data_IF_524056451874
#
_entry.id   IF_524056451874
#
_cell.length_a   1.000
_cell.length_b   1.000
_cell.length_c   1.000
_cell.angle_alpha   90.00
_cell.angle_beta   90.00
_cell.angle_gamma   90.00
#
_symmetry.space_group_name_H-M   'P 1'
#
loop_
_entity.id
_entity.type
_entity.pdbx_description
1 polymer ?
#
# COMPACT_ATOMS: atom_id res chain seq x y z
N UNK A 1 7.09 17.24 3.99
CA UNK A 1 6.30 16.30 3.14
C UNK A 1 5.08 15.88 4.23
N UNK A 2 3.85 15.54 3.68
CA UNK A 2 2.97 15.45 3.99
C UNK A 2 1.54 14.03 3.48
N UNK A 3 1.21 13.80 4.71
CA UNK A 3 0.50 12.48 4.26
C UNK A 3 -0.65 12.69 3.90
N UNK A 4 -1.23 11.84 2.60
CA UNK A 4 -2.54 11.65 2.04
C UNK A 4 -2.82 10.37 2.25
N UNK A 5 -4.56 10.34 2.72
CA UNK A 5 -5.46 8.99 2.27
C UNK A 5 -5.42 8.51 0.92
N UNK A 6 -5.17 7.51 0.61
CA UNK A 6 -5.37 6.95 -0.75
C UNK A 6 -6.20 5.49 -0.92
N UNK A 7 -7.08 5.46 -1.99
CA UNK A 7 -7.44 4.07 -2.54
C UNK A 7 -7.41 3.99 -3.59
N UNK A 8 -6.59 2.74 -3.54
CA UNK A 8 -5.39 2.39 -4.78
C UNK A 8 -6.22 1.45 -5.43
N UNK A 9 -7.32 0.82 -5.58
CA UNK A 9 -7.94 -0.43 -6.17
C UNK A 9 -9.66 -0.22 -6.25
N UNK A 10 -9.86 0.71 -7.21
CA UNK A 10 -11.45 1.49 -7.82
C UNK A 10 -11.59 0.68 -8.59
N UNK A 11 -13.17 1.04 -8.86
CA UNK A 11 -13.96 0.28 -10.32
C UNK A 11 -15.29 1.14 -10.41
N UNK A 12 -15.73 1.35 -11.73
CA UNK A 12 -16.85 1.96 -12.15
C UNK A 12 -17.55 0.91 -13.01
N UNK A 13 -18.78 1.78 -13.67
CA UNK A 13 -19.22 0.94 -14.45
C UNK A 13 -18.84 0.62 -15.62
N UNK A 14 -17.49 1.32 -16.15
CA UNK A 14 -16.91 1.03 -17.12
C UNK A 14 -16.27 -0.14 -17.41
N UNK A 15 -16.25 -0.83 -15.99
CA UNK A 15 -16.34 -2.56 -16.04
C UNK A 15 -16.61 -3.28 -15.66
N UNK A 16 -16.87 -3.45 -14.19
CA UNK A 16 -17.70 -4.14 -13.34
C UNK A 16 -18.43 -3.78 -11.96
N UNK A 17 -17.88 -2.33 -11.71
CA UNK A 17 -18.56 -1.45 -10.94
C UNK A 17 -19.63 -0.76 -10.55
N UNK A 18 -20.71 -0.85 -9.61
CA UNK A 18 -21.71 -0.58 -9.83
C UNK A 18 -21.55 0.73 -9.47
N UNK A 19 -20.84 1.76 -9.89
CA UNK A 19 -20.77 3.20 -9.51
C UNK A 19 -19.96 4.34 -10.69
N UNK A 20 -20.56 5.36 -10.97
CA UNK A 20 -20.00 6.28 -11.62
C UNK A 20 -18.86 6.71 -11.16
N UNK A 21 -17.59 7.32 -11.74
CA UNK A 21 -16.82 7.98 -11.14
C UNK A 21 -16.96 8.80 -10.59
N UNK A 22 -17.96 9.68 -10.76
CA UNK A 22 -18.20 10.54 -9.81
C UNK A 22 -18.65 9.93 -8.25
N UNK A 23 -19.19 9.31 -8.68
CA UNK A 23 -19.97 8.55 -7.11
C UNK A 23 -19.18 7.92 -6.23
N UNK A 24 -18.16 7.25 -6.98
CA UNK A 24 -16.88 6.59 -6.79
C UNK A 24 -16.03 7.86 -5.61
N UNK A 25 -15.79 8.80 -6.39
CA UNK A 25 -15.45 10.06 -5.85
C UNK A 25 -15.73 11.01 -4.77
N UNK A 26 -17.09 11.17 -4.85
CA UNK A 26 -17.49 11.26 -3.65
C UNK A 26 -18.00 10.41 -2.15
N UNK A 27 -17.94 9.13 -2.53
CA UNK A 27 -17.80 8.26 -1.56
C UNK A 27 -16.65 8.57 -1.15
N UNK A 28 -15.71 8.53 -1.69
CA UNK A 28 -14.04 8.49 -1.61
C UNK A 28 -14.11 9.96 -0.59
N UNK A 29 -14.50 10.97 -0.97
CA UNK A 29 -14.09 11.77 -0.35
C UNK A 29 -14.96 11.55 1.16
N UNK A 30 -15.87 11.82 1.07
CA UNK A 30 -16.83 11.68 2.35
C UNK A 30 -16.33 10.78 3.34
N UNK A 31 -15.69 9.71 3.01
CA UNK A 31 -14.93 8.23 3.94
C UNK A 31 -13.44 9.33 3.87
N UNK A 32 -13.18 10.58 3.74
CA UNK A 32 -11.87 11.39 4.22
C UNK A 32 -10.50 10.95 3.55
N UNK A 33 -10.34 10.15 1.86
CA UNK A 33 -9.46 10.18 1.62
C UNK A 33 -9.32 11.33 0.30
N UNK A 34 -7.99 11.74 0.07
CA UNK A 34 -7.24 12.91 -0.69
C UNK A 34 -7.26 12.32 -2.21
N UNK A 35 -7.19 10.90 -2.65
CA UNK A 35 -6.79 10.82 -3.41
C UNK A 35 -7.20 8.95 -4.12
N UNK A 36 -7.43 8.69 -4.92
CA UNK A 36 -7.96 7.33 -5.50
C UNK A 36 -7.52 7.57 -6.43
N UNK A 37 -7.19 6.06 -6.65
CA UNK A 37 -6.64 5.23 -7.92
C UNK A 37 -7.76 4.64 -8.92
N UNK A 38 -8.12 5.48 -9.98
CA UNK A 38 -9.20 4.64 -10.82
C UNK A 38 -9.11 3.36 -11.73
N UNK A 39 -8.92 2.28 -11.48
CA UNK A 39 -8.31 0.78 -11.83
C UNK A 39 -9.11 -0.25 -12.58
N UNK A 40 -10.41 0.70 -13.66
CA UNK A 40 -11.25 -0.58 -14.31
C UNK A 40 -10.94 -1.37 -15.03
N UNK A 41 -11.06 -2.79 -14.73
CA UNK A 41 -10.58 -3.88 -15.78
C UNK A 41 -10.39 -3.65 -17.10
N UNK A 42 -9.28 -3.73 -17.36
CA UNK A 42 -8.71 -3.65 -19.04
C UNK A 42 -9.71 -2.55 -19.72
N UNK A 43 -9.46 -1.62 -19.03
CA UNK A 43 -10.32 -0.42 -19.72
C UNK A 43 -9.48 1.12 -19.10
N UNK A 44 -9.28 1.92 -19.74
CA UNK A 44 -9.22 3.46 -19.07
C UNK A 44 -10.37 4.35 -19.26
N UNK A 45 -11.50 3.90 -20.12
CA UNK A 45 -12.68 4.44 -20.70
C UNK A 45 -13.58 5.50 -19.47
N UNK A 46 -13.17 5.10 -18.47
CA UNK A 46 -14.05 5.64 -16.86
C UNK A 46 -13.06 7.16 -16.95
N UNK A 47 -11.79 7.29 -17.35
CA UNK A 47 -10.95 8.35 -17.21
C UNK A 47 -11.43 10.11 -17.73
N UNK A 48 -12.33 9.63 -18.75
CA UNK A 48 -12.72 10.36 -19.81
C UNK A 48 -13.46 11.69 -19.51
N UNK A 49 -13.87 11.65 -18.09
CA UNK A 49 -14.01 12.86 -16.93
C UNK A 49 -13.94 13.18 -15.90
N UNK A 50 -12.34 12.61 -15.62
CA UNK A 50 -11.46 12.79 -14.37
C UNK A 50 -11.56 14.08 -13.95
N UNK A 51 -11.42 14.91 -15.04
CA UNK A 51 -10.62 16.36 -14.71
C UNK A 51 -12.26 17.52 -14.21
N UNK A 52 -12.89 16.94 -14.65
CA UNK A 52 -14.23 17.54 -14.32
C UNK A 52 -14.96 16.81 -12.81
N UNK A 53 -14.46 15.87 -12.59
CA UNK A 53 -15.05 15.24 -11.43
C UNK A 53 -14.11 15.49 -10.11
N UNK A 54 -12.76 15.68 -10.75
CA UNK A 54 -11.90 16.04 -9.50
C UNK A 54 -12.36 18.03 -8.95
N UNK A 55 -12.59 18.45 -10.12
CA UNK A 55 -12.86 20.02 -9.77
C UNK A 55 -14.12 19.63 -9.06
N UNK A 56 -15.06 18.90 -9.57
CA UNK A 56 -16.34 18.81 -8.70
C UNK A 56 -16.47 18.46 -7.23
N UNK A 57 -15.76 17.38 -7.00
CA UNK A 57 -15.46 16.98 -5.45
C UNK A 57 -13.94 16.87 -4.80
N UNK A 58 -13.29 17.72 -5.66
CA UNK A 58 -12.07 18.29 -4.67
C UNK A 58 -11.02 17.05 -4.04
N UNK A 59 -11.29 16.04 -5.33
CA UNK A 59 -10.72 14.55 -4.85
C UNK A 59 -9.89 14.66 -5.97
N UNK A 60 -8.68 13.88 -5.45
CA UNK A 60 -7.22 13.63 -6.83
C UNK A 60 -7.45 12.86 -7.15
N UNK A 61 -7.24 12.09 -8.61
CA UNK A 61 -7.79 10.60 -9.00
C UNK A 61 -6.43 10.79 -10.24
N UNK A 62 -5.55 9.36 -9.55
CA UNK A 62 -4.70 9.14 -10.47
C UNK A 62 -5.37 7.90 -11.39
N UNK A 63 -5.05 8.00 -12.58
CA UNK A 63 -5.00 7.40 -13.71
C UNK A 63 -4.00 6.03 -13.85
N UNK A 64 -5.33 4.95 -13.79
CA UNK A 64 -4.60 3.68 -13.94
C UNK A 64 -5.36 2.70 -14.86
N UNK A 65 -5.36 1.20 -14.40
CA UNK A 65 -6.21 0.07 -14.79
C UNK A 65 -5.74 -1.44 -14.15
N UNK A 66 -6.45 -1.86 -13.85
CA UNK A 66 -6.12 -3.24 -13.83
C UNK A 66 -6.41 -4.20 -14.66
N UNK A 67 -5.13 -4.54 -15.24
CA UNK A 67 -4.97 -6.20 -15.87
C UNK A 67 -5.73 -7.12 -15.38
N UNK A 68 -6.53 -7.54 -16.48
CA UNK A 68 -7.24 -8.77 -15.34
C UNK A 68 -7.09 -10.01 -16.73
N UNK A 69 -6.41 -10.89 -16.45
CA UNK A 69 -5.79 -11.90 -17.15
C UNK A 69 -6.31 -13.07 -16.61
N UNK A 70 -6.08 -14.06 -17.69
CA UNK A 70 -6.60 -15.42 -16.68
C UNK A 70 -5.07 -16.13 -15.74
N UNK A 71 -4.05 -15.68 -15.62
CA UNK A 71 -2.75 -15.85 -14.47
C UNK A 71 -2.84 -15.13 -13.83
N UNK A 72 -3.12 -13.93 -13.35
CA UNK A 72 -3.14 -13.06 -12.46
C UNK A 72 -3.93 -11.80 -12.89
N UNK A 73 -4.09 -10.84 -11.66
CA UNK A 73 -4.57 -9.29 -11.90
C UNK A 73 -3.08 -8.46 -11.60
N UNK A 74 -3.11 -7.29 -12.25
CA UNK A 74 -2.13 -6.50 -11.69
C UNK A 74 -3.11 -4.92 -11.73
N UNK A 75 -2.68 -4.58 -10.41
CA UNK A 75 -2.80 -3.04 -11.04
C UNK A 75 -1.81 -2.01 -11.24
N UNK A 76 -2.04 -1.12 -12.23
CA UNK A 76 -1.10 -0.22 -12.59
C UNK A 76 -1.53 1.28 -12.31
N UNK A 77 -0.53 1.85 -12.07
CA UNK A 77 -0.81 3.11 -11.59
C UNK A 77 -0.10 4.70 -12.04
N UNK A 78 -0.41 5.52 -12.51
CA UNK A 78 0.23 6.50 -13.00
C UNK A 78 0.19 6.57 -14.68
N UNK A 79 -0.02 5.47 -15.66
CA UNK A 79 -0.17 5.74 -16.49
C UNK A 79 -1.59 6.66 -17.42
N UNK A 80 -1.09 6.94 -18.39
CA UNK A 80 -1.84 7.74 -19.38
C UNK A 80 -2.68 7.30 -20.49
N UNK A 81 -1.98 5.87 -20.80
CA UNK A 81 -2.01 5.19 -22.12
C UNK A 81 -2.90 3.78 -22.13
N UNK A 82 -3.32 3.27 -22.71
CA UNK A 82 -4.14 1.82 -22.57
C UNK A 82 -3.19 1.01 -22.70
N UNK A 83 -2.65 0.28 -22.04
CA UNK A 83 -1.74 -0.82 -22.30
C UNK A 83 -2.28 -2.16 -22.39
N UNK A 84 -2.10 -2.83 -23.58
CA UNK A 84 -2.87 -4.42 -23.84
C UNK A 84 -2.09 -5.46 -23.32
N UNK A 85 -2.82 -5.74 -22.48
CA UNK A 85 -2.70 -7.12 -21.54
C UNK A 85 -2.77 -8.44 -22.72
N UNK A 86 -3.40 -8.46 -23.85
CA UNK A 86 -4.13 -9.52 -24.32
C UNK A 86 -2.71 -10.82 -25.12
N UNK A 87 -1.56 -10.04 -25.16
CA UNK A 87 -0.74 -10.86 -25.52
C UNK A 87 0.83 -11.36 -24.50
N UNK A 88 0.18 -11.02 -23.18
CA UNK A 88 1.05 -11.40 -22.20
C UNK A 88 0.62 -12.88 -21.89
N UNK A 89 1.65 -13.65 -21.62
CA UNK A 89 1.49 -15.11 -21.21
C UNK A 89 1.80 -15.04 -19.77
N UNK A 90 2.07 -16.44 -19.25
CA UNK A 90 2.66 -16.41 -18.20
C UNK A 90 3.96 -16.22 -18.01
N UNK A 91 4.88 -16.78 -18.87
CA UNK A 91 6.31 -16.49 -18.62
C UNK A 91 6.48 -14.90 -19.12
N UNK A 92 5.62 -14.31 -20.17
CA UNK A 92 5.94 -12.61 -20.68
C UNK A 92 5.71 -11.37 -19.92
N UNK A 93 5.31 -11.63 -18.64
CA UNK A 93 4.79 -10.43 -18.26
C UNK A 93 5.44 -9.42 -18.39
N UNK A 94 6.83 -9.81 -18.30
CA UNK A 94 8.28 -8.30 -18.30
C UNK A 94 7.93 -7.40 -19.38
N UNK A 95 7.29 -8.27 -20.73
CA UNK A 95 6.99 -6.83 -21.82
C UNK A 95 5.95 -5.65 -21.46
N UNK A 96 5.24 -6.52 -20.48
CA UNK A 96 4.10 -5.59 -19.82
C UNK A 96 4.52 -4.78 -19.28
N UNK A 97 4.96 -5.13 -17.97
CA UNK A 97 5.88 -4.40 -16.87
C UNK A 97 6.46 -2.73 -17.73
N UNK A 98 7.46 -3.55 -18.71
CA UNK A 98 8.65 -2.55 -19.17
C UNK A 98 7.74 -1.52 -19.50
N UNK A 99 5.79 -1.93 -20.44
CA UNK A 99 5.42 -0.68 -21.11
C UNK A 99 4.77 -0.20 -20.52
N UNK A 100 4.58 -0.36 -19.05
CA UNK A 100 4.05 0.59 -17.84
C UNK A 100 5.35 1.76 -17.46
N UNK A 101 6.25 0.77 -17.11
CA UNK A 101 7.52 1.81 -16.87
C UNK A 101 7.76 2.93 -17.61
N UNK A 102 7.75 2.74 -18.63
CA UNK A 102 8.05 3.56 -20.23
C UNK A 102 7.25 4.68 -20.69
N UNK A 103 6.00 4.88 -19.63
CA UNK A 103 4.86 5.93 -19.34
C UNK A 103 5.20 6.51 -18.10
N UNK A 104 5.70 5.85 -16.85
CA UNK A 104 6.55 6.58 -15.88
C UNK A 104 5.50 6.25 -14.85
N UNK A 105 4.39 4.80 -15.18
CA UNK A 105 3.62 4.10 -14.60
C UNK A 105 4.55 3.12 -13.23
N UNK A 106 3.44 2.53 -12.46
CA UNK A 106 3.78 1.54 -11.38
C UNK A 106 2.93 0.25 -11.63
N UNK A 107 3.30 -0.60 -11.19
CA UNK A 107 2.66 -2.08 -11.70
C UNK A 107 2.84 -2.80 -9.97
N UNK A 108 1.55 -3.03 -9.45
CA UNK A 108 1.25 -3.67 -8.59
C UNK A 108 0.93 -4.86 -8.83
N UNK A 109 1.23 -6.19 -7.93
CA UNK A 109 0.44 -7.14 -8.12
C UNK A 109 -0.78 -6.93 -7.19
N UNK A 110 -2.13 -7.35 -7.82
CA UNK A 110 -3.38 -7.13 -7.53
C UNK A 110 -3.71 -8.79 -6.24
N UNK A 111 -4.19 -8.23 -4.92
CA UNK A 111 -4.91 -9.54 -4.32
C UNK A 111 -4.23 -10.71 -4.96
N UNK A 112 -2.95 -11.43 -5.08
CA UNK A 112 -2.22 -12.28 -5.39
C UNK A 112 -2.39 -14.01 -5.29
N UNK A 113 -3.48 -13.59 -3.73
CA UNK A 113 -4.01 -15.41 -3.43
C UNK A 113 -5.20 -15.17 -3.60
N UNK A 114 -6.05 -14.14 -4.06
CA UNK A 114 -7.72 -14.67 -3.91
C UNK A 114 -8.01 -15.61 -4.73
N UNK A 115 -8.98 -16.27 -4.16
CA UNK A 115 -9.48 -17.69 -5.22
C UNK A 115 -10.28 -17.33 -5.85
N UNK A 116 -9.83 -17.72 -7.07
CA UNK A 116 -10.75 -17.48 -7.99
C UNK A 116 -12.37 -18.00 -8.28
N UNK A 117 -13.21 -17.70 -8.49
CA UNK A 117 -14.73 -18.46 -8.46
C UNK A 117 -14.88 -18.30 -10.19
N UNK A 118 -15.69 -18.89 -10.50
CA UNK A 118 -16.06 -18.78 -12.00
C UNK A 118 -16.86 -17.21 -12.26
N UNK A 119 -16.64 -16.50 -11.92
CA UNK A 119 -17.08 -15.12 -12.15
C UNK A 119 -15.94 -14.30 -12.12
N UNK A 120 -14.80 -14.88 -10.98
CA UNK A 120 -13.70 -14.27 -11.07
C UNK A 120 -12.17 -14.67 -11.58
N UNK A 121 -12.65 -15.38 -13.01
CA UNK A 121 -11.17 -15.70 -13.79
C UNK A 121 -9.79 -15.06 -13.78
N UNK A 122 -8.77 -16.09 -13.04
CA UNK A 122 -7.87 -15.59 -12.57
C UNK A 122 -7.65 -14.79 -11.71
N UNK A 123 -8.32 -14.77 -10.56
CA UNK A 123 -7.90 -13.91 -9.56
C UNK A 123 -6.44 -14.01 -8.45
N UNK A 124 -6.43 -15.45 -9.01
CA UNK A 124 -4.92 -16.05 -8.46
C UNK A 124 -3.80 -16.04 -8.99
N UNK A 125 -2.76 -15.48 -8.50
CA UNK A 125 -1.72 -15.01 -9.37
C UNK A 125 -0.51 -16.23 -10.03
N UNK A 126 -0.65 -16.28 -10.99
CA UNK A 126 0.61 -17.68 -11.57
C UNK A 126 1.18 -17.22 -12.90
N UNK A 127 1.27 -15.77 -12.85
CA UNK A 127 2.69 -15.04 -13.67
C UNK A 127 4.20 -15.61 -12.57
N UNK A 128 4.96 -15.58 -13.88
CA UNK A 128 6.64 -16.09 -13.16
C UNK A 128 7.13 -14.79 -13.03
N UNK A 129 7.38 -14.58 -11.95
CA UNK A 129 8.34 -13.14 -12.16
C UNK A 129 10.12 -13.69 -12.02
N UNK A 130 10.38 -13.08 -13.21
CA UNK A 130 12.37 -13.02 -13.18
C UNK A 130 12.86 -12.67 -12.46
N UNK A 131 12.31 -11.33 -12.72
CA UNK A 131 12.72 -10.15 -11.84
C UNK A 131 12.37 -9.07 -10.96
N UNK A 132 12.20 -9.55 -9.12
CA UNK A 132 11.41 -8.89 -8.89
C UNK A 132 11.60 -7.33 -8.87
N UNK A 133 12.29 -6.65 -9.61
CA UNK A 133 12.72 -5.41 -9.56
C UNK A 133 11.93 -4.60 -9.91
N UNK A 134 11.47 -5.43 -11.00
CA UNK A 134 10.45 -4.69 -12.17
C UNK A 134 8.78 -4.76 -11.47
N UNK A 135 8.44 -5.48 -10.17
CA UNK A 135 6.93 -5.30 -9.67
C UNK A 135 7.48 -3.89 -8.73
N UNK A 136 6.58 -3.22 -8.78
CA UNK A 136 6.66 -1.78 -7.65
C UNK A 136 6.48 -1.84 -6.07
N UNK A 137 4.80 -2.78 -6.15
CA UNK A 137 4.20 -2.91 -5.07
C UNK A 137 2.99 -4.31 -5.16
N UNK A 138 3.07 -5.15 -3.95
CA UNK A 138 2.24 -5.77 -3.73
C UNK A 138 1.03 -5.14 -2.86
N UNK A 139 -0.43 -5.53 -3.23
CA UNK A 139 -1.61 -5.16 -2.88
C UNK A 139 -1.74 -6.79 -1.71
N UNK A 140 -0.97 -6.12 -0.39
CA UNK A 140 -1.14 -7.38 0.62
C UNK A 140 -2.52 -7.48 1.35
N UNK A 141 -3.06 -6.20 1.25
CA UNK A 141 -4.40 -6.39 2.17
C UNK A 141 -5.23 -5.49 0.99
N UNK A 142 -6.38 -6.53 0.78
CA UNK A 142 -7.62 -6.42 -0.43
C UNK A 142 -8.65 -6.76 0.12
N UNK A 143 -9.91 -6.01 0.44
CA UNK A 143 -11.38 -5.78 0.06
C UNK A 143 -11.34 -5.29 1.96
N UNK A 144 -12.77 -5.34 2.36
CA UNK A 144 -12.36 -5.37 3.73
C UNK A 144 -12.49 -6.26 5.23
N UNK A 145 -11.78 -5.54 6.15
CA UNK A 145 -11.50 -6.41 7.02
C UNK A 145 -10.15 -6.78 6.81
N UNK A 146 -9.05 -6.67 6.05
CA UNK A 146 -7.90 -7.48 5.23
C UNK A 146 -7.33 -8.23 6.18
N UNK A 147 -6.42 -7.86 7.40
CA UNK A 147 -5.41 -8.47 7.95
C UNK A 147 -6.31 -9.71 8.95
N UNK A 148 -7.75 -10.08 8.35
CA UNK A 148 -7.89 -11.34 9.01
C UNK A 148 -7.92 -12.47 7.91
N UNK A 149 -8.31 -11.99 6.71
CA UNK A 149 -8.61 -12.90 5.43
C UNK A 149 -7.41 -14.07 4.89
N UNK A 150 -6.96 -14.82 4.99
CA UNK A 150 -6.02 -16.04 5.02
C UNK A 150 -5.31 -15.64 3.53
N UNK A 151 -6.15 -15.26 2.59
CA UNK A 151 -5.26 -14.84 1.28
C UNK A 151 -4.47 -13.25 1.48
N UNK A 152 -4.80 -12.35 2.51
CA UNK A 152 -4.15 -11.23 2.87
C UNK A 152 -3.60 -11.59 3.27
N UNK A 153 -2.85 -12.95 4.38
CA UNK A 153 -2.21 -13.20 5.00
C UNK A 153 -0.69 -13.64 4.61
N UNK A 154 -1.06 -14.38 2.97
CA UNK A 154 -0.40 -14.70 2.10
C UNK A 154 0.09 -13.71 1.49
N UNK A 155 -0.67 -12.97 1.20
CA UNK A 155 0.16 -11.43 0.43
C UNK A 155 1.25 -10.86 0.96
N UNK A 156 0.89 -10.97 2.56
CA UNK A 156 2.21 -10.13 3.27
C UNK A 156 3.10 -11.15 3.61
N UNK A 157 3.08 -12.23 3.84
CA UNK A 157 3.92 -12.66 4.04
C UNK A 157 4.98 -12.99 2.65
N UNK A 158 4.53 -13.24 1.14
CA UNK A 158 4.97 -13.07 0.37
C UNK A 158 5.77 -11.42 0.20
N UNK A 159 5.46 -10.56 0.26
CA UNK A 159 6.16 -9.23 0.44
C UNK A 159 7.06 -8.98 1.20
N UNK A 160 7.20 -9.47 2.49
CA UNK A 160 8.61 -10.18 3.33
C UNK A 160 9.26 -11.21 2.71
N UNK A 161 8.82 -11.72 2.60
CA UNK A 161 9.80 -13.10 1.79
C UNK A 161 10.84 -12.37 0.58
N UNK A 162 9.78 -11.14 0.22
CA UNK A 162 10.46 -10.81 -1.20
C UNK A 162 11.96 -9.65 -0.26
N UNK A 163 10.99 -8.93 0.81
CA UNK A 163 11.92 -8.02 1.24
C UNK A 163 13.29 -8.89 2.06
N UNK A 164 13.11 -10.07 2.53
CA UNK A 164 14.51 -11.01 2.78
C UNK A 164 15.37 -10.96 1.97
N UNK A 165 14.89 -11.35 0.61
CA UNK A 165 15.84 -11.42 -0.66
C UNK A 165 16.47 -10.45 -0.94
N UNK A 166 16.02 -9.13 -0.23
CA UNK A 166 16.90 -8.14 -0.42
C UNK A 166 16.00 -6.83 -1.41
N UNK A 167 14.64 -7.68 -1.76
CA UNK A 167 14.09 -6.78 -3.41
C UNK A 167 12.98 -5.49 -2.20
N UNK A 168 12.90 -4.17 -3.03
CA UNK A 168 12.90 -2.76 -2.23
C UNK A 168 10.59 -2.87 -2.79
N UNK A 169 10.38 -3.75 -2.87
CA UNK A 169 8.99 -3.17 -2.86
C UNK A 169 8.23 -2.69 -2.02
N UNK A 170 6.92 -1.89 -2.61
CA UNK A 170 6.19 -1.38 -1.55
C UNK A 170 4.89 -2.24 -1.36
N UNK A 171 4.66 -2.40 0.07
CA UNK A 171 2.70 -2.70 0.24
C UNK A 171 2.09 -1.95 0.29
N UNK A 172 0.62 -2.63 -0.62
CA UNK A 172 -0.30 -1.39 -0.33
C UNK A 172 -1.69 -2.01 0.32
N UNK A 173 -2.71 -1.35 0.53
CA UNK A 173 -4.10 -1.56 0.73
C UNK A 173 -4.50 -1.39 -0.51
N UNK A 174 -6.15 -2.10 -1.00
CA UNK A 174 -6.91 -1.78 -1.86
C UNK A 174 -8.27 -2.27 -1.32
N UNK A 175 -9.25 -1.39 -1.74
CA UNK A 175 -10.47 -2.33 -1.26
C UNK A 175 -11.00 -3.16 -2.10
N UNK A 176 -10.68 -2.44 -3.66
CA UNK A 176 -11.38 -3.32 -4.62
C UNK A 176 -12.72 -3.41 -4.99
N UNK A 177 -12.77 -1.74 -5.27
CA UNK A 177 -14.10 -0.96 -4.45
C UNK A 177 -15.31 -0.62 -5.61
N UNK A 178 -16.26 -1.72 -5.91
CA UNK A 178 -16.98 -2.11 -7.04
C UNK A 178 -18.22 -0.95 -6.62
N UNK A 179 -18.67 -0.89 -5.32
CA UNK A 179 -20.17 -0.16 -4.99
C UNK A 179 -19.97 0.64 -3.91
N UNK A 180 -21.16 1.72 -3.60
CA UNK A 180 -21.03 2.60 -2.23
C UNK A 180 -21.90 2.15 -1.49
N UNK A 181 -21.89 0.51 -1.31
CA UNK A 181 -22.54 -0.21 -0.11
C UNK A 181 -21.65 0.06 1.08
N UNK A 182 -22.62 0.47 2.18
CA UNK A 182 -21.59 0.72 3.45
C UNK A 182 -20.70 -0.85 3.78
N UNK A 183 -19.82 -0.22 4.15
CA UNK A 183 -18.78 -1.60 4.84
C UNK A 183 -18.94 -1.87 6.09
N UNK A 184 -20.15 -3.02 6.48
CA UNK A 184 -20.34 -3.22 7.74
C UNK A 184 -18.87 -4.00 8.52
N UNK A 185 -17.72 -3.79 7.74
CA UNK A 185 -16.41 -4.08 8.37
C UNK A 185 -15.60 -3.04 8.14
N UNK A 186 -13.92 -3.19 9.16
CA UNK A 186 -13.15 -2.05 9.04
C UNK A 186 -12.68 -1.57 7.49
N UNK A 187 -12.11 -0.61 6.95
CA UNK A 187 -11.72 -0.58 5.60
C UNK A 187 -10.36 -0.23 5.85
N UNK A 188 -9.67 -0.71 5.07
CA UNK A 188 -8.02 -0.21 5.38
C UNK A 188 -7.70 1.21 3.82
N UNK A 189 -6.98 1.88 4.80
CA UNK A 189 -6.52 2.62 3.86
C UNK A 189 -4.73 2.90 3.77
N UNK A 190 -4.03 3.08 2.01
CA UNK A 190 -2.97 3.02 2.16
C UNK A 190 -2.63 5.07 2.18
N UNK A 191 -1.83 5.23 3.39
CA UNK A 191 -1.17 6.57 3.11
C UNK A 191 -0.12 6.35 2.62
N UNK A 192 0.10 7.83 1.89
CA UNK A 192 0.82 7.98 1.09
C UNK A 192 1.72 9.48 1.86
N UNK A 193 3.43 9.74 1.76
CA UNK A 193 3.77 10.25 2.44
C UNK A 193 4.42 11.09 1.26
N UNK A 194 3.66 12.22 0.62
CA UNK A 194 4.00 13.03 -0.73
C UNK A 194 4.99 13.89 -0.18
N UNK A 195 5.80 14.61 -1.10
CA UNK A 195 7.09 15.55 -0.87
C UNK A 195 6.08 16.71 -1.37
N UNK A 196 6.47 18.32 -0.38
CA UNK A 196 6.04 19.43 -0.79
C UNK A 196 7.02 19.91 -2.34
N UNK A 197 5.56 20.63 -2.80
CA UNK A 197 5.77 21.16 -4.30
C UNK A 197 4.77 21.73 -5.12
N UNK A 198 5.57 21.89 -6.49
CA UNK A 198 4.29 22.65 -7.37
C UNK A 198 3.33 21.32 -8.83
N UNK A 199 4.31 20.38 -8.17
CA UNK A 199 3.70 19.25 -8.85
C UNK A 199 2.36 18.75 -8.84
N UNK A 200 1.13 18.14 -9.93
CA UNK A 200 0.09 17.65 -9.20
C UNK A 200 0.27 16.51 -8.12
N UNK A 201 -1.30 16.41 -7.31
CA UNK A 201 -0.67 15.68 -6.10
C UNK A 201 -0.60 14.31 -6.50
N UNK A 202 -1.00 13.93 -7.51
CA UNK A 202 -0.98 12.72 -8.36
C UNK A 202 0.28 11.87 -8.54
N UNK A 203 0.95 12.83 -9.40
CA UNK A 203 2.36 12.48 -9.68
C UNK A 203 3.01 12.45 -8.16
N UNK A 204 2.84 13.14 -7.42
CA UNK A 204 3.72 12.95 -6.13
C UNK A 204 3.20 11.79 -5.57
N UNK A 205 2.29 11.47 -5.35
CA UNK A 205 1.46 10.08 -4.76
C UNK A 205 1.89 8.77 -5.64
N UNK A 206 1.96 8.90 -7.34
CA UNK A 206 3.31 7.67 -7.55
C UNK A 206 4.39 7.56 -7.37
N UNK A 207 5.14 8.77 -7.04
CA UNK A 207 6.83 9.05 -6.73
C UNK A 207 6.88 8.81 -5.24
N UNK A 208 5.73 8.93 -4.54
CA UNK A 208 5.79 8.66 -2.84
C UNK A 208 5.06 7.11 -2.76
N UNK A 209 4.93 6.13 -3.70
CA UNK A 209 4.44 4.76 -4.01
C UNK A 209 5.80 4.29 -4.01
N UNK A 210 6.30 4.42 -5.21
CA UNK A 210 7.51 4.49 -5.84
C UNK A 210 9.06 3.96 -5.18
N UNK A 211 8.74 4.68 -4.13
CA UNK A 211 9.82 4.93 -3.30
C UNK A 211 9.39 4.42 -1.86
N UNK A 212 8.39 3.77 -2.07
CA UNK A 212 7.61 2.81 -0.85
C UNK A 212 7.06 4.28 0.53
N UNK A 213 7.04 4.89 0.43
CA UNK A 213 6.45 5.88 1.99
C UNK A 213 5.51 5.61 1.82
N UNK A 214 5.25 4.43 1.88
CA UNK A 214 3.96 4.10 2.33
C UNK A 214 3.44 3.73 3.85
N UNK A 215 2.36 3.50 4.55
CA UNK A 215 1.39 3.45 5.59
C UNK A 215 0.45 2.41 5.65
N UNK A 216 -0.02 1.93 6.07
CA UNK A 216 -1.50 1.14 5.92
C UNK A 216 -1.65 1.02 6.70
N UNK A 217 -3.10 1.14 6.61
CA UNK A 217 -3.91 0.94 8.11
C UNK A 217 -5.29 0.58 8.18
N UNK A 218 -5.90 0.36 8.99
CA UNK A 218 -7.46 0.07 9.71
C UNK A 218 -7.89 1.29 10.25
N UNK A 219 -6.98 2.07 10.82
CA UNK A 219 -7.17 3.40 11.86
C UNK A 219 -6.27 4.45 11.61
N UNK A 220 -5.44 4.15 12.95
CA UNK A 220 -4.25 5.04 13.21
C UNK A 220 -2.72 5.09 12.35
N UNK A 221 -2.66 6.07 11.39
CA UNK A 221 -1.42 6.26 10.98
C UNK A 221 -0.06 5.92 11.84
N UNK A 222 0.46 4.62 11.10
CA UNK A 222 1.83 4.38 11.99
C UNK A 222 2.95 4.92 10.82
N UNK A 223 4.12 5.71 11.72
CA UNK A 223 5.26 5.97 10.99
C UNK A 223 6.43 5.79 12.05
N UNK A 224 7.43 5.52 10.97
CA UNK A 224 8.66 5.12 11.80
C UNK A 224 9.73 6.14 11.09
N UNK A 225 11.47 6.15 12.12
CA UNK A 225 12.33 7.13 11.92
C UNK A 225 13.31 6.70 12.37
N UNK A 226 14.18 6.14 11.65
CA UNK A 226 15.68 6.00 12.31
C UNK A 226 16.81 6.87 12.42
N UNK A 227 17.16 6.82 13.17
CA UNK A 227 18.58 8.08 13.30
C UNK A 227 19.97 7.18 14.00
N UNK A 228 20.65 7.53 12.68
CA UNK A 228 22.06 6.34 13.01
C UNK A 228 23.01 7.28 12.65
N UNK A 229 23.81 7.69 13.85
CA UNK A 229 25.22 8.36 13.88
C UNK A 229 24.72 10.29 13.46
N UNK A 230 23.68 10.69 13.74
CA UNK A 230 22.73 12.14 13.03
C UNK A 230 22.01 12.09 12.16
N UNK A 231 22.13 11.12 11.02
CA UNK A 231 21.43 10.95 9.66
C UNK A 231 19.89 10.22 10.60
N UNK A 232 19.21 10.56 9.86
CA UNK A 232 17.70 10.68 9.47
C UNK A 232 16.71 10.15 8.78
N UNK A 233 16.57 9.23 8.65
CA UNK A 233 16.06 8.12 7.99
C UNK A 233 14.58 7.46 7.77
N UNK A 234 13.76 7.78 7.00
CA UNK A 234 12.38 7.58 7.01
C UNK A 234 12.15 6.02 5.97
N UNK A 235 10.68 5.86 6.33
CA UNK A 235 10.01 4.72 5.46
C UNK A 235 10.42 4.95 4.11
N UNK A 236 10.77 4.44 3.49
CA UNK A 236 11.11 3.82 1.95
C UNK A 236 12.67 4.76 1.54
N UNK A 237 13.62 4.86 2.79
CA UNK A 237 14.47 5.35 2.89
C UNK A 237 15.77 4.30 2.54
N UNK A 238 16.79 4.64 2.18
CA UNK A 238 17.77 3.38 2.25
C UNK A 238 19.09 4.17 3.23
N UNK A 239 18.92 3.65 3.89
CA UNK A 239 20.67 3.28 5.12
C UNK A 239 21.99 3.02 4.09
N UNK A 240 22.64 3.99 3.40
CA UNK A 240 23.56 3.53 3.00
C UNK A 240 25.37 4.01 3.84
N UNK A 241 25.96 3.05 3.72
CA UNK A 241 27.39 3.34 4.64
C UNK A 241 28.17 2.22 4.37
N UNK A 242 29.55 2.06 4.36
CA UNK A 242 30.62 1.05 4.39
C UNK A 242 30.61 0.30 5.31
N UNK A 243 30.16 0.20 6.91
CA UNK A 243 30.21 -0.34 7.91
C UNK A 243 29.19 -0.01 8.99
N UNK A 244 28.58 -1.23 8.75
CA UNK A 244 27.58 -1.47 10.09
C UNK A 244 27.70 -1.89 11.44
N UNK A 245 28.91 -2.45 11.57
CA UNK A 245 29.39 -3.27 12.65
C UNK A 245 29.59 -2.64 13.80
N UNK A 246 28.97 -2.80 14.94
CA UNK A 246 28.93 -2.44 16.00
C UNK A 246 28.41 -0.95 16.47
N UNK A 247 27.12 -0.55 14.95
CA UNK A 247 26.33 1.18 14.84
C UNK A 247 24.54 0.72 15.40
N UNK A 248 24.37 1.56 16.24
CA UNK A 248 23.61 1.13 16.90
C UNK A 248 22.47 2.49 16.21
N UNK A 249 20.90 1.96 16.17
CA UNK A 249 19.81 3.08 15.08
C UNK A 249 18.83 3.54 16.47
N UNK A 250 18.84 4.70 16.96
CA UNK A 250 17.99 5.43 17.76
C UNK A 250 16.27 5.19 16.99
N UNK A 251 15.38 4.45 17.14
CA UNK A 251 14.05 4.21 16.53
C UNK A 251 13.30 4.87 17.28
N UNK A 252 12.33 5.31 16.33
CA UNK A 252 11.76 6.40 16.72
C UNK A 252 10.15 5.20 16.36
N UNK A 253 8.68 5.40 16.80
CA UNK A 253 7.62 4.54 16.50
C UNK A 253 6.48 5.66 16.83
N UNK A 254 5.69 6.31 15.60
CA UNK A 254 4.72 7.35 16.30
C UNK A 254 3.81 6.46 15.33
N UNK A 255 2.15 6.54 16.05
CA UNK A 255 1.17 6.41 15.74
C UNK A 255 0.23 8.02 16.06
N UNK A 256 -1.05 8.49 14.95
CA UNK A 256 -1.46 9.52 14.89
C UNK A 256 -2.93 9.11 15.00
N UNK A 257 -3.25 8.55 16.04
CA UNK A 257 -5.16 8.13 16.30
C UNK A 257 -5.64 9.24 15.99
N UNK A 258 -5.04 10.58 15.48
CA UNK A 258 -6.49 11.54 14.87
C UNK A 258 -6.72 11.68 13.64
N UNK A 259 -5.79 10.74 12.50
CA UNK A 259 -6.25 11.14 11.54
C UNK A 259 -8.04 10.22 11.17
N UNK A 260 -8.36 10.88 10.19
CA UNK A 260 -9.85 10.35 9.62
C UNK A 260 -10.30 9.28 11.01
N UNK A 261 -10.31 10.21 12.40
CA UNK A 261 -10.91 9.47 13.17
C UNK A 261 -12.71 9.23 13.25
N UNK A 262 -13.03 9.86 12.70
CA UNK A 262 -14.47 9.49 12.30
C UNK A 262 -15.05 8.30 11.52
N UNK A 263 -14.05 8.07 10.69
CA UNK A 263 -14.26 6.93 9.82
C UNK A 263 -14.04 5.62 10.18
N UNK A 264 -13.33 5.39 11.49
CA UNK A 264 -12.82 4.32 11.68
C UNK A 264 -12.99 4.34 13.47
N UNK A 265 -13.53 3.18 14.07
CA UNK A 265 -13.47 2.80 15.69
C UNK A 265 -12.33 1.35 16.07
N UNK A 266 -11.68 1.61 17.02
CA UNK A 266 -10.88 1.12 17.77
C UNK A 266 -11.54 0.73 19.44
N UNK A 267 -11.27 -0.25 19.76
CA UNK A 267 -12.15 -0.14 21.18
C UNK A 267 -10.61 0.31 21.71
N UNK A 268 -11.08 1.01 22.98
CA UNK A 268 -9.89 1.76 24.52
C UNK A 268 -9.09 0.31 24.43
N UNK A 269 -7.68 0.02 24.32
CA UNK A 269 -7.08 -0.62 24.67
C UNK A 269 -5.07 -0.47 24.94
N UNK A 270 -4.73 -1.55 25.47
CA UNK A 270 -3.25 -1.11 25.31
C UNK A 270 -3.25 -2.22 23.47
N UNK A 271 -2.18 -1.15 23.07
CA UNK A 271 -1.48 -1.38 21.56
C UNK A 271 -0.04 -2.10 21.88
N UNK A 272 0.41 -3.54 21.01
CA UNK A 272 1.49 -3.73 21.09
C UNK A 272 1.87 -3.17 19.91
N UNK A 273 3.40 -2.71 19.72
CA UNK A 273 3.94 -2.00 18.64
C UNK A 273 5.30 -2.93 18.36
N UNK A 274 5.46 -3.10 17.26
CA UNK A 274 5.70 -4.58 17.28
C UNK A 274 7.29 -4.24 15.81
N UNK A 275 8.46 -3.94 16.15
CA UNK A 275 10.11 -3.49 14.91
C UNK A 275 10.17 -4.78 14.42
N UNK A 276 9.98 -5.41 13.13
CA UNK A 276 10.47 -6.39 12.47
C UNK A 276 11.37 -6.17 11.34
N UNK A 277 12.51 -7.58 11.39
CA UNK A 277 13.13 -7.26 10.59
C UNK A 277 13.21 -8.44 9.60
N UNK A 278 14.47 -8.62 8.54
CA UNK A 278 15.05 -10.09 8.01
C UNK A 278 15.63 -10.71 8.85
N UNK A 279 15.87 -10.28 10.52
CA UNK A 279 16.10 -11.39 11.38
C UNK A 279 15.53 -11.64 12.67
N UNK A 280 13.92 -11.30 12.43
CA UNK A 280 12.52 -11.33 13.00
C UNK A 280 12.18 -10.24 13.46
N UNK A 281 11.39 -10.65 14.65
CA UNK A 281 11.60 -9.38 16.50
C UNK A 281 12.53 -9.03 16.65
N UNK A 282 12.34 -7.77 16.22
CA UNK A 282 14.00 -6.87 16.83
C UNK A 282 13.53 -6.16 18.18
N UNK A 283 11.93 -5.93 18.44
CA UNK A 283 11.04 -5.46 19.53
C UNK A 283 10.13 -5.68 19.74
N UNK A 284 9.28 -5.40 20.74
CA UNK A 284 8.28 -5.48 20.91
C UNK A 284 7.89 -4.58 21.95
N UNK A 285 7.01 -3.28 21.66
CA UNK A 285 6.35 -2.71 23.04
C UNK A 285 4.80 -2.52 23.11
N UNK A 286 4.40 -2.75 24.27
CA UNK A 286 3.14 -2.34 24.85
C UNK A 286 2.83 -0.93 24.87
N UNK A 287 2.15 -0.10 24.33
CA UNK A 287 1.60 1.12 24.85
C UNK A 287 0.25 1.80 24.72
N UNK A 288 -0.22 2.43 24.99
CA UNK A 288 -1.32 2.96 24.96
C UNK A 288 -1.41 4.20 24.00
N UNK A 289 -2.03 5.06 23.34
CA UNK A 289 -2.26 5.76 22.67
C UNK A 289 -1.46 7.58 22.77
N UNK A 290 -1.63 7.81 24.40
CA UNK A 290 -0.50 8.92 24.87
C UNK A 290 0.45 8.44 25.48
N UNK A 291 1.54 7.41 25.41
CA UNK A 291 2.26 7.11 25.73
C UNK A 291 3.23 7.20 24.12
N UNK A 292 3.03 7.38 22.96
CA UNK A 292 3.80 7.65 22.03
C UNK A 292 3.98 8.71 21.57
N UNK A 293 5.27 9.07 21.24
CA UNK A 293 6.40 8.12 20.69
C UNK A 293 6.62 7.31 21.32
N UNK A 294 7.46 5.97 20.81
CA UNK A 294 8.03 5.10 21.31
C UNK A 294 9.34 4.97 20.79
N UNK A 295 10.25 5.02 21.73
CA UNK A 295 11.78 4.86 21.32
C UNK A 295 12.61 3.71 21.81
N UNK A 296 12.95 3.05 20.80
CA UNK A 296 14.21 1.78 20.91
C UNK A 296 15.32 1.73 20.81
N UNK A 297 16.55 1.46 21.08
CA UNK A 297 17.55 1.47 20.40
C UNK A 297 18.25 -0.35 20.08
N UNK A 298 18.57 -0.42 18.80
CA UNK A 298 18.27 -1.03 17.71
C UNK A 298 19.78 -1.35 16.95
N UNK A 299 20.52 -2.74 17.04
CA UNK A 299 22.01 -2.88 16.03
C UNK A 299 21.33 -2.90 15.22
N UNK A 300 22.20 -2.12 14.14
CA UNK A 300 21.94 -2.59 12.77
C UNK A 300 22.68 -3.18 12.07
N UNK A 301 23.24 -4.02 12.42
CA UNK A 301 24.21 -5.11 11.36
C UNK A 301 23.46 -6.07 11.22
N UNK A 302 23.54 -6.73 9.97
CA UNK A 302 23.22 -7.81 9.28
C UNK A 302 21.47 -7.14 8.90
N UNK A 303 20.63 -5.93 8.99
CA UNK A 303 19.56 -5.69 8.70
C UNK A 303 19.85 -5.68 7.06
N UNK A 304 18.44 -6.05 6.51
CA UNK A 304 18.30 -5.83 4.99
C UNK A 304 17.67 -4.15 5.12
N UNK A 305 16.16 -4.92 5.58
CA UNK A 305 15.29 -3.95 6.06
C UNK A 305 14.47 -3.73 7.58
N UNK A 306 14.03 -3.09 7.78
CA UNK A 306 12.98 -2.41 9.16
C UNK A 306 11.96 -2.00 9.23
N UNK A 307 10.80 -2.48 9.69
CA UNK A 307 9.26 -1.84 9.47
C UNK A 307 8.92 -1.40 11.33
N UNK A 308 7.56 -1.16 11.12
CA UNK A 308 7.04 -1.16 12.22
C UNK A 308 5.73 -1.94 12.17
N UNK A 309 5.18 -2.51 12.90
CA UNK A 309 3.57 -3.08 13.18
C UNK A 309 2.70 -2.46 14.38
N UNK A 310 1.76 -2.15 14.30
CA UNK A 310 0.54 -1.97 15.30
C UNK A 310 -0.02 -3.07 15.11
N UNK A 311 0.05 -3.91 16.64
CA UNK A 311 -1.64 -4.98 16.57
C UNK A 311 -2.20 -4.33 18.14
N UNK A 312 -3.60 -4.68 17.60
CA UNK A 312 -4.30 -4.99 19.22
C UNK A 312 -5.48 -5.63 18.41
N UNK A 313 -6.63 -5.59 19.14
CA UNK A 313 -7.74 -6.70 19.06
C UNK A 313 -8.66 -5.89 18.85
N UNK A 314 -9.28 -6.11 17.87
CA UNK A 314 -10.43 -5.81 16.92
C UNK A 314 -11.59 -7.05 16.59
N UNK A 315 -13.20 -6.77 17.43
CA UNK A 315 -14.11 -7.72 17.25
C UNK A 315 -13.69 -9.15 18.11
N UNK A 316 -12.64 -8.92 18.77
CA UNK A 316 -12.32 -10.13 20.07
C UNK A 316 -11.28 -11.03 19.38
N UNK A 317 -10.25 -10.62 18.45
CA UNK A 317 -9.57 -10.87 17.50
C UNK A 317 -8.62 -10.33 17.46
N UNK A 318 -6.74 -11.02 17.96
CA UNK A 318 -5.51 -9.99 17.62
C UNK A 318 -5.25 -9.74 15.85
N UNK A 319 -5.30 -8.56 16.19
CA UNK A 319 -5.50 -8.32 14.19
C UNK A 319 -4.09 -7.51 14.46
N UNK A 320 -3.63 -7.06 13.17
CA UNK A 320 -2.47 -5.94 12.64
C UNK A 320 -3.61 -5.20 12.33
N UNK A 321 -3.11 -3.70 13.06
CA UNK A 321 -4.21 -3.04 13.11
C UNK A 321 -3.52 -1.76 11.86
N UNK A 322 -2.48 -1.61 11.79
CA UNK A 322 -1.36 -0.68 10.75
C UNK A 322 0.05 -1.72 10.91
N UNK A 323 0.75 -0.78 9.43
CA UNK A 323 1.82 -1.69 8.93
C UNK A 323 2.59 -0.14 8.63
N UNK A 324 4.14 -0.45 8.60
CA UNK A 324 4.81 1.04 7.90
C UNK A 324 5.46 -0.24 6.52
N UNK A 325 5.64 0.57 5.66
CA UNK A 325 6.54 -0.11 4.36
C UNK A 325 8.34 0.07 5.52
N UNK A 326 8.99 -0.32 4.50
CA UNK A 326 10.42 -0.93 5.46
C UNK A 326 11.28 0.78 5.41
N UNK A 327 12.56 0.78 5.97
CA UNK A 327 13.37 1.61 5.73
C UNK A 327 14.57 0.62 5.37
N UNK A 328 15.03 0.39 4.50
CA UNK A 328 16.39 0.11 3.82
C UNK A 328 17.42 -0.45 4.22
N UNK A 329 18.17 -1.42 4.65
CA UNK A 329 19.78 -1.27 4.62
C UNK A 329 20.64 -1.82 3.80
N UNK A 330 21.15 -0.59 2.90
CA UNK A 330 21.79 -1.30 1.57
C UNK A 330 23.59 -1.74 1.86
#
# INVERSE_FOLDING_TARGET
>A
MTWIACELHTHTFHSDGKQSLTELASGAKALGFDCIALTDHNTMTGLAHKEQVERETGLSIMSGMEWTTFFGHMVTIGINDYQDWRKVGPEDIHAGLARVHEQGGLAGMAHPFRPGSPMCTGCYWEFEIGDWNEIDYIEVWSTTFAPVKKNNIRAYRLWTDQLNKGFRLAATSGRDWHSQEPAGEPVSVTYLRINEGEAPLTDRAVEALSSGRVSVTLGPRLDLEVNIDGDVYRIGDVVSGPDKTGRLAAVQVMADFTVRHEHWHLPEQRFTISLQSNLGVLSEMAALPAQLPLHAEIPVQGLLWMRAELWGVIQGVRTLIAFTNAIYFA
#
